data_IF_015978599178
#
_entry.id   IF_015978599178
#
_cell.length_a   1.000
_cell.length_b   1.000
_cell.length_c   1.000
_cell.angle_alpha   90.00
_cell.angle_beta   90.00
_cell.angle_gamma   90.00
#
_symmetry.space_group_name_H-M   'P 1'
#
loop_
_entity.id
_entity.type
_entity.pdbx_description
1 polymer ?
#
# COMPACT_ATOMS: atom_id res chain seq x y z
N UNK A 1 -25.14 14.93 16.83
CA UNK A 1 -25.19 15.24 15.20
C UNK A 1 -24.72 14.48 14.45
N UNK A 2 -24.75 13.38 14.45
CA UNK A 2 -23.38 12.61 13.36
C UNK A 2 -24.53 11.82 12.28
N UNK A 3 -23.96 12.33 10.99
CA UNK A 3 -24.52 11.39 9.64
C UNK A 3 -23.93 10.14 9.47
N UNK A 4 -24.95 8.97 9.91
CA UNK A 4 -24.55 7.87 9.71
C UNK A 4 -25.08 7.34 8.12
N UNK A 5 -23.94 6.74 7.23
CA UNK A 5 -23.76 6.20 6.01
C UNK A 5 -23.74 4.82 6.06
N UNK A 6 -24.83 3.97 4.97
CA UNK A 6 -24.11 2.84 5.19
C UNK A 6 -23.49 2.71 3.42
N UNK A 7 -21.83 2.24 3.39
CA UNK A 7 -21.95 1.43 2.29
C UNK A 7 -22.26 0.66 1.48
N UNK A 8 -22.53 0.73 0.37
CA UNK A 8 -22.89 -0.51 -0.36
C UNK A 8 -21.81 -1.74 -0.26
N UNK A 9 -22.21 -2.96 -0.08
CA UNK A 9 -21.19 -3.63 0.00
C UNK A 9 -21.29 -4.25 -1.26
N UNK A 10 -19.81 -3.53 -2.29
CA UNK A 10 -19.74 -4.64 -3.52
C UNK A 10 -18.70 -5.32 -3.64
N UNK A 11 -19.41 -6.51 -3.94
CA UNK A 11 -18.09 -7.79 -4.03
C UNK A 11 -16.81 -7.01 -4.58
N UNK A 12 -16.17 -7.31 -3.46
CA UNK A 12 -14.69 -7.44 -3.89
C UNK A 12 -13.65 -8.30 -4.24
N UNK A 13 -13.70 -8.32 -5.84
CA UNK A 13 -13.14 -9.41 -6.54
C UNK A 13 -11.62 -9.40 -6.03
N UNK A 14 -10.94 -10.41 -5.93
CA UNK A 14 -9.34 -10.72 -5.04
C UNK A 14 -8.76 -10.36 -6.14
N UNK A 15 -8.36 -9.31 -5.84
CA UNK A 15 -7.05 -8.08 -6.68
C UNK A 15 -5.76 -8.78 -6.59
N UNK A 16 -5.26 -9.91 -5.60
CA UNK A 16 -4.13 -10.15 -6.00
C UNK A 16 -3.16 -9.71 -5.95
N UNK A 17 -1.93 -10.21 -6.30
CA UNK A 17 -0.55 -9.16 -6.63
C UNK A 17 -0.40 -8.10 -7.33
N UNK A 18 -1.52 -7.54 -7.61
CA UNK A 18 -2.13 -6.30 -8.96
C UNK A 18 -2.15 -5.33 -8.32
N UNK A 19 -2.69 -5.10 -6.78
CA UNK A 19 -3.31 -4.04 -6.64
C UNK A 19 -2.63 -4.14 -5.18
N UNK A 20 -1.83 -2.92 -4.67
CA UNK A 20 -1.31 -2.32 -4.04
C UNK A 20 -2.44 -1.04 -2.41
N UNK A 21 -2.53 -1.87 -1.87
CA UNK A 21 -3.93 -1.23 -0.93
C UNK A 21 -3.23 -0.60 -0.12
N UNK A 22 -1.85 -0.64 0.36
CA UNK A 22 -1.45 0.30 1.10
C UNK A 22 -0.30 0.60 0.79
N UNK A 23 0.96 1.47 1.39
CA UNK A 23 1.97 1.72 1.12
C UNK A 23 2.38 2.91 2.11
N UNK A 24 3.98 2.89 2.93
CA UNK A 24 4.58 3.79 3.35
C UNK A 24 6.47 3.66 3.00
N UNK A 25 6.58 4.73 2.95
CA UNK A 25 8.23 5.49 2.76
C UNK A 25 8.92 6.05 4.23
N UNK A 26 10.05 5.30 4.29
CA UNK A 26 10.97 5.87 5.41
C UNK A 26 12.03 6.05 4.54
N UNK A 27 12.80 7.19 5.15
CA UNK A 27 14.43 7.20 4.96
C UNK A 27 15.01 6.95 6.84
N UNK A 28 16.00 6.15 6.46
CA UNK A 28 16.87 5.69 7.86
C UNK A 28 18.25 5.20 7.10
N UNK A 29 19.00 6.59 7.81
CA UNK A 29 20.53 6.53 7.93
C UNK A 29 21.12 6.75 6.02
N UNK A 30 20.27 7.71 5.73
CA UNK A 30 20.53 7.82 4.15
C UNK A 30 20.11 6.33 2.81
N UNK A 31 19.55 5.45 3.39
CA UNK A 31 18.59 4.24 2.91
C UNK A 31 17.43 4.17 2.35
N UNK A 32 16.27 4.93 1.47
CA UNK A 32 15.41 4.69 1.05
C UNK A 32 14.96 3.50 1.38
N UNK A 33 13.38 3.21 1.74
CA UNK A 33 12.55 1.92 2.13
C UNK A 33 11.40 2.24 1.84
N UNK A 34 10.40 1.45 0.63
CA UNK A 34 8.88 1.36 0.49
C UNK A 34 8.69 -0.15 0.97
N UNK A 35 7.49 -0.37 2.04
CA UNK A 35 6.40 -0.83 2.07
C UNK A 35 5.39 -1.02 1.22
N UNK A 36 4.90 -1.93 0.33
CA UNK A 36 3.97 -2.12 0.10
C UNK A 36 3.29 -3.59 0.41
N UNK A 37 1.76 -3.38 0.90
CA UNK A 37 1.12 -3.88 1.44
C UNK A 37 -0.35 -4.38 -0.07
N UNK A 38 -0.52 -5.69 0.27
CA UNK A 38 -1.24 -6.12 -0.88
C UNK A 38 -2.14 -6.86 0.25
N UNK A 39 -3.56 -7.50 -0.88
CA UNK A 39 -4.48 -8.48 0.15
C UNK A 39 -4.16 -9.75 0.74
N UNK A 40 -2.82 -9.86 0.31
CA UNK A 40 -2.27 -11.30 1.13
C UNK A 40 -0.84 -10.97 1.84
N UNK A 41 -0.36 -9.88 1.50
CA UNK A 41 1.15 -10.15 2.23
C UNK A 41 1.66 -8.29 1.70
N UNK A 42 2.92 -8.40 2.67
CA UNK A 42 3.43 -7.15 2.26
C UNK A 42 5.05 -7.31 1.71
N UNK A 43 5.58 -6.54 1.58
CA UNK A 43 6.82 -6.62 1.06
C UNK A 43 7.99 -5.15 0.98
N UNK A 44 8.72 -5.34 1.63
CA UNK A 44 10.14 -4.47 2.28
C UNK A 44 10.54 -4.16 0.88
N UNK A 45 10.90 -3.09 0.14
CA UNK A 45 11.71 -2.93 -1.11
C UNK A 45 13.12 -2.01 -0.44
N UNK A 46 14.38 -2.15 -0.29
CA UNK A 46 15.35 -1.30 -0.89
C UNK A 46 15.26 -0.43 -2.13
N UNK A 47 15.25 0.88 -2.13
CA UNK A 47 14.89 1.81 -3.12
C UNK A 47 16.46 2.57 -3.29
N UNK A 48 16.85 1.74 -4.69
CA UNK A 48 18.33 2.66 -5.02
C UNK A 48 17.76 3.80 -6.28
N UNK A 49 17.45 5.42 -5.68
CA UNK A 49 17.27 6.43 -7.08
C UNK A 49 18.80 6.34 -7.99
N UNK A 50 17.86 6.33 -9.27
CA UNK A 50 18.59 7.02 -10.30
C UNK A 50 18.20 8.10 -11.18
N UNK A 51 18.54 9.06 -10.89
CA UNK A 51 18.53 9.89 -11.87
C UNK A 51 18.63 9.67 -12.75
N UNK A 52 17.37 10.09 -14.08
CA UNK A 52 17.73 9.44 -15.51
C UNK A 52 17.69 11.28 -16.34
#
# INVERSE_FOLDING_TARGET
>A
NGTKFVAEEVMRYETGPNVVMTCSVQNVQNKLYLVAGQESHCQLYKVNVKMV
#
